data_IF_975001470603
#
_entry.id   IF_975001470603
#
_cell.length_a   1.000
_cell.length_b   1.000
_cell.length_c   1.000
_cell.angle_alpha   90.00
_cell.angle_beta   90.00
_cell.angle_gamma   90.00
#
_symmetry.space_group_name_H-M   'P 1'
#
loop_
_entity.id
_entity.type
_entity.pdbx_description
1 polymer ?
#
# COMPACT_ATOMS: atom_id res chain seq x y z
N UNK A 1 15.65 7.67 -2.33
CA UNK A 1 14.93 7.04 -3.65
C UNK A 1 13.65 7.14 -3.96
N UNK A 2 14.00 6.75 -5.15
CA UNK A 2 12.20 6.52 -5.70
C UNK A 2 11.46 5.58 -5.26
N UNK A 3 11.94 4.84 -4.86
CA UNK A 3 11.07 3.92 -4.12
C UNK A 3 10.32 4.36 -3.03
N UNK A 4 10.52 5.14 -1.98
CA UNK A 4 9.87 6.34 -0.68
C UNK A 4 8.66 6.84 -1.46
N UNK A 5 8.60 7.90 -2.98
CA UNK A 5 8.01 8.11 -3.43
C UNK A 5 6.45 7.41 -4.01
N UNK A 6 6.38 6.10 -3.69
CA UNK A 6 5.61 4.90 -4.15
C UNK A 6 4.74 4.65 -2.75
N UNK A 7 5.53 5.06 -1.89
CA UNK A 7 4.58 4.48 -0.73
C UNK A 7 4.31 6.13 -0.21
N UNK A 8 4.89 7.20 -0.41
CA UNK A 8 4.10 8.46 0.18
C UNK A 8 3.20 8.94 -0.60
N UNK A 9 3.10 8.59 -1.97
CA UNK A 9 1.68 8.66 -2.61
C UNK A 9 0.37 8.69 -2.18
N UNK A 10 0.30 7.70 -1.19
CA UNK A 10 -1.09 7.26 -0.48
C UNK A 10 -1.08 7.87 0.91
N UNK A 11 -0.37 9.00 1.39
CA UNK A 11 0.17 9.22 2.72
C UNK A 11 0.01 8.23 3.97
N UNK A 12 0.91 6.77 3.48
CA UNK A 12 1.00 6.37 4.48
C UNK A 12 -0.68 5.56 4.71
N UNK A 13 -1.50 5.40 3.73
CA UNK A 13 -2.91 4.25 3.35
C UNK A 13 -2.41 3.32 2.95
N UNK A 14 -2.17 2.30 3.73
CA UNK A 14 -1.68 0.84 3.49
C UNK A 14 -3.24 0.29 2.24
N UNK A 15 -4.24 0.75 2.70
CA UNK A 15 -5.26 -0.09 1.54
C UNK A 15 -5.10 0.39 0.43
N UNK A 16 -5.10 2.10 0.51
CA UNK A 16 -5.34 2.50 -1.36
C UNK A 16 -3.82 1.99 -1.89
N UNK A 17 -2.84 1.76 -1.03
CA UNK A 17 -1.53 1.42 -2.04
C UNK A 17 -1.51 -0.16 -2.54
N UNK A 18 -2.29 -0.95 -1.54
CA UNK A 18 -2.83 -2.12 -2.44
C UNK A 18 -3.52 -2.17 -3.19
N UNK A 19 -4.51 -1.58 -3.05
CA UNK A 19 -5.52 -1.47 -4.28
C UNK A 19 -5.10 -1.10 -5.29
N UNK A 20 -3.78 0.17 -5.34
CA UNK A 20 -3.32 0.71 -6.91
C UNK A 20 -2.49 -0.15 -7.10
N UNK A 21 -1.82 -1.10 -6.58
CA UNK A 21 -0.73 -1.76 -6.57
C UNK A 21 -1.57 -2.67 -7.47
N UNK A 22 -2.16 -3.68 -6.82
CA UNK A 22 -2.78 -4.95 -7.10
C UNK A 22 -3.69 -4.48 -8.65
N UNK A 23 -4.14 -3.03 -8.78
CA UNK A 23 -4.63 -2.75 -10.05
C UNK A 23 -3.70 -2.56 -11.20
N UNK A 24 -2.25 -2.10 -11.02
CA UNK A 24 -1.55 -1.86 -11.49
C UNK A 24 -0.91 -3.00 -12.09
N UNK A 25 -0.79 -4.21 -11.42
CA UNK A 25 0.30 -5.28 -11.83
C UNK A 25 -0.80 -6.63 -12.27
N UNK A 26 -2.06 -6.01 -11.68
CA UNK A 26 -2.68 -7.50 -11.83
C UNK A 26 -4.09 -7.35 -12.47
N UNK A 27 -4.67 -6.40 -12.75
CA UNK A 27 -5.54 -5.50 -14.00
C UNK A 27 -6.96 -5.83 -12.56
N UNK A 28 -7.04 -5.79 -11.76
CA UNK A 28 -7.85 -6.44 -10.28
C UNK A 28 -8.03 -5.23 -10.04
N UNK A 29 -9.48 -4.89 -9.69
CA UNK A 29 -9.80 -3.87 -9.03
C UNK A 29 -10.44 -4.28 -7.59
N UNK A 30 -9.81 -4.17 -6.42
CA UNK A 30 -9.93 -4.56 -5.01
C UNK A 30 -10.94 -3.37 -4.28
N UNK A 31 -11.04 -2.24 -4.88
CA UNK A 31 -11.00 -1.00 -3.71
C UNK A 31 -12.64 -0.94 -3.23
N UNK A 32 -13.90 -1.97 -3.77
CA UNK A 32 -14.86 -2.24 -3.23
C UNK A 32 -14.66 -3.09 -2.06
N UNK A 33 -14.31 -4.09 -2.50
CA UNK A 33 -14.11 -5.12 -1.43
C UNK A 33 -13.53 -4.45 -0.16
N UNK A 34 -12.96 -2.95 0.65
CA UNK A 34 -12.24 -2.68 1.15
C UNK A 34 -13.45 -1.89 2.36
N UNK A 35 -14.86 -2.12 2.22
CA UNK A 35 -15.78 -1.77 2.68
C UNK A 35 -17.12 -2.93 2.99
N UNK A 36 -16.91 -3.52 2.13
CA UNK A 36 -18.06 -5.15 1.94
C UNK A 36 -17.35 -5.98 0.98
N UNK A 37 -18.60 -7.17 0.48
CA UNK A 37 -17.62 -7.86 -0.15
C UNK A 37 -18.30 -7.45 -1.52
N UNK A 38 -17.40 -7.36 -2.81
CA UNK A 38 -17.57 -6.33 -3.61
C UNK A 38 -18.60 -7.33 -4.75
N UNK A 39 -19.13 -6.52 -5.27
CA UNK A 39 -20.58 -6.04 -5.48
C UNK A 39 -21.13 -7.08 -7.21
N UNK A 40 -20.05 -6.74 -8.16
CA UNK A 40 -19.37 -7.22 -9.18
C UNK A 40 -18.75 -8.42 -9.26
N UNK A 41 -17.78 -8.49 -8.35
CA UNK A 41 -16.74 -9.80 -8.63
C UNK A 41 -16.91 -10.41 -7.15
N UNK A 42 -15.88 -11.90 -7.15
CA UNK A 42 -16.01 -12.57 -6.07
C UNK A 42 -15.03 -11.99 -4.77
N UNK A 43 -14.52 -11.44 -4.74
CA UNK A 43 -13.61 -10.75 -4.53
C UNK A 43 -14.42 -10.65 -2.97
N UNK A 44 -14.01 -10.78 -1.53
CA UNK A 44 -14.42 -10.88 -0.40
C UNK A 44 -13.78 -9.41 0.65
N UNK A 45 -14.52 -8.90 1.37
CA UNK A 45 -13.79 -7.56 1.97
C UNK A 45 -12.41 -8.76 3.05
N UNK A 46 -12.67 -9.79 3.27
CA UNK A 46 -11.48 -10.42 4.17
C UNK A 46 -10.56 -10.73 3.83
N UNK A 47 -10.71 -10.73 2.15
CA UNK A 47 -9.89 -11.03 0.95
C UNK A 47 -8.65 -10.03 1.04
N UNK A 48 -9.42 -8.89 0.98
CA UNK A 48 -8.85 -7.79 0.69
C UNK A 48 -7.78 -7.54 1.58
N UNK A 49 -8.23 -7.51 3.21
CA UNK A 49 -7.48 -7.25 4.33
C UNK A 49 -6.76 -8.49 4.48
N UNK A 50 -6.98 -9.69 4.05
CA UNK A 50 -5.55 -10.63 3.63
C UNK A 50 -4.53 -10.61 2.68
N UNK A 51 -4.94 -9.40 1.91
CA UNK A 51 -4.34 -8.71 1.14
C UNK A 51 -3.04 -7.58 1.24
N UNK A 52 -3.76 -7.06 1.90
CA UNK A 52 -3.63 -6.01 2.77
C UNK A 52 -2.47 -6.16 4.42
N UNK A 53 -2.34 -7.08 4.54
CA UNK A 53 -1.40 -7.56 5.41
C UNK A 53 -0.17 -7.94 5.30
N UNK A 54 0.13 -8.18 4.02
CA UNK A 54 1.52 -8.46 3.60
C UNK A 54 2.17 -6.70 3.33
N UNK A 55 1.64 -5.74 3.22
CA UNK A 55 1.80 -4.24 3.45
C UNK A 55 1.84 -3.32 4.82
N UNK A 56 1.13 -4.16 5.62
CA UNK A 56 0.71 -3.97 7.30
C UNK A 56 2.50 -4.11 7.72
N UNK A 57 2.47 -2.75 8.50
CA UNK A 57 3.70 -2.47 9.05
C UNK A 57 4.59 -1.51 8.25
N UNK A 58 4.49 -0.80 7.29
CA UNK A 58 4.88 -0.18 6.42
C UNK A 58 4.38 1.28 6.76
N UNK A 59 5.06 2.03 7.37
CA UNK A 59 4.91 3.38 7.81
C UNK A 59 5.58 4.64 7.54
N UNK A 60 4.70 5.74 7.60
CA UNK A 60 5.97 7.16 7.32
C UNK A 60 6.88 7.33 8.91
N UNK A 61 8.16 6.70 9.02
CA UNK A 61 9.07 7.29 9.99
C UNK A 61 9.31 8.64 9.79
N UNK A 62 8.78 9.43 11.21
CA UNK A 62 9.74 10.71 11.39
C UNK A 62 11.12 10.15 11.79
N UNK A 63 12.12 11.14 10.84
CA UNK A 63 13.43 10.62 11.32
C UNK A 63 13.52 11.49 12.81
N UNK A 64 13.37 10.59 13.70
CA UNK A 64 13.65 11.21 15.29
C UNK A 64 14.96 12.23 15.31
N UNK A 65 15.81 11.96 14.59
CA UNK A 65 17.11 12.29 15.17
C UNK A 65 17.16 13.72 14.28
N UNK A 66 16.35 13.61 13.04
CA UNK A 66 16.47 14.86 12.15
C UNK A 66 14.94 15.83 12.97
N UNK A 67 14.33 15.45 13.84
CA UNK A 67 12.95 16.57 14.54
C UNK A 67 13.87 16.61 15.90
N UNK A 68 14.84 16.12 16.44
CA UNK A 68 15.34 15.99 17.63
C UNK A 68 16.41 17.40 17.13
N UNK A 69 17.04 17.48 15.91
CA UNK A 69 18.25 18.74 15.23
C UNK A 69 17.40 20.11 15.17
N UNK A 70 16.56 19.67 14.48
CA UNK A 70 15.35 20.81 13.74
C UNK A 70 14.95 21.74 15.34
N UNK A 71 14.64 20.48 16.32
CA UNK A 71 13.88 21.02 17.63
C UNK A 71 15.25 21.97 18.28
N UNK A 72 16.70 21.59 18.53
CA UNK A 72 17.66 22.01 18.46
C UNK A 72 17.74 23.42 18.39
N UNK A 73 18.07 23.21 16.58
CA UNK A 73 18.36 24.83 16.08
C UNK A 73 16.89 25.65 16.64
N UNK A 74 15.72 25.16 16.29
CA UNK A 74 14.91 26.40 16.52
C UNK A 74 14.80 26.88 17.92
N UNK A 75 15.69 25.99 19.19
CA UNK A 75 15.96 26.38 20.40
C UNK A 75 17.00 27.43 20.53
N UNK A 76 18.11 27.07 19.79
CA UNK A 76 19.19 28.22 19.48
C UNK A 76 19.02 29.38 18.97
N UNK A 77 18.09 29.40 17.88
CA UNK A 77 17.61 30.54 16.95
C UNK A 77 16.89 31.06 17.77
N UNK A 78 15.54 30.77 18.78
CA UNK A 78 14.54 31.43 19.82
C UNK A 78 15.14 31.98 21.07
N UNK A 79 16.54 31.59 20.86
CA UNK A 79 17.04 31.92 22.62
C UNK A 79 17.10 33.70 22.82
N UNK A 80 16.72 34.55 22.15
CA UNK A 80 17.26 35.84 22.44
C UNK A 80 15.29 36.32 21.85
N UNK A 81 14.03 35.49 21.97
CA UNK A 81 12.92 36.15 21.84
C UNK A 81 12.86 37.08 20.42
N UNK A 82 13.96 37.08 19.90
CA UNK A 82 13.20 38.88 19.19
C UNK A 82 13.05 37.90 17.52
N UNK A 83 12.78 36.87 17.48
CA UNK A 83 12.47 36.32 16.08
C UNK A 83 10.97 36.21 15.88
N UNK A 84 10.50 37.22 14.51
CA UNK A 84 8.95 37.19 14.52
C UNK A 84 8.30 35.48 14.32
N UNK A 85 7.96 35.09 15.36
CA UNK A 85 7.44 33.90 15.64
C UNK A 85 6.61 33.11 14.37
N UNK A 86 5.59 33.94 13.74
CA UNK A 86 4.54 33.89 12.88
C UNK A 86 5.90 32.81 11.81
N UNK A 87 6.82 33.83 11.12
CA UNK A 87 7.46 33.55 9.74
C UNK A 87 8.16 32.44 10.38
N UNK A 88 8.82 31.99 11.26
CA UNK A 88 9.73 31.13 12.56
C UNK A 88 8.92 29.88 12.38
N UNK A 89 7.42 29.78 12.87
CA UNK A 89 6.86 28.40 13.19
C UNK A 89 6.28 28.02 11.30
N UNK A 90 6.33 29.23 10.67
CA UNK A 90 5.97 28.49 9.40
C UNK A 90 7.01 28.02 8.40
N UNK A 91 8.22 28.61 8.66
CA UNK A 91 9.82 27.76 8.28
C UNK A 91 10.21 26.91 8.99
N UNK A 92 9.68 26.81 10.69
CA UNK A 92 10.24 25.77 11.07
C UNK A 92 9.24 24.18 10.71
N UNK A 93 7.71 24.71 10.16
CA UNK A 93 7.07 23.41 9.75
C UNK A 93 7.32 23.37 8.33
N UNK A 94 7.44 24.02 7.49
CA UNK A 94 8.26 23.49 6.13
C UNK A 94 9.38 22.73 5.77
N UNK A 95 10.42 23.19 7.10
CA UNK A 95 11.61 22.26 7.09
C UNK A 95 11.28 20.80 7.68
N UNK A 96 10.02 21.12 8.63
CA UNK A 96 9.65 19.55 9.30
C UNK A 96 9.28 18.73 8.37
N UNK A 97 8.49 19.58 7.15
CA UNK A 97 7.48 18.72 6.25
C UNK A 97 8.44 17.91 5.47
N UNK A 98 9.37 18.69 4.91
CA UNK A 98 10.35 18.51 3.84
C UNK A 98 11.26 17.54 4.63
N UNK A 99 11.73 17.81 5.49
CA UNK A 99 12.46 16.21 6.14
C UNK A 99 12.05 15.03 6.68
N UNK A 100 10.66 15.02 6.91
CA UNK A 100 10.18 14.26 8.16
C UNK A 100 10.22 12.92 7.56
N UNK A 101 10.46 12.65 6.24
CA UNK A 101 9.44 10.83 5.49
C UNK A 101 10.76 10.40 5.16
N UNK A 102 10.83 9.32 6.12
CA UNK A 102 11.46 7.89 5.89
C UNK A 102 10.48 6.83 5.92
N UNK A 103 10.65 5.36 4.96
CA UNK A 103 9.39 4.37 5.62
C UNK A 103 10.97 3.36 6.26
N UNK A 104 9.73 3.08 6.89
CA UNK A 104 9.99 1.79 7.70
C UNK A 104 8.92 0.60 7.92
N UNK A 105 9.61 -0.31 7.51
CA UNK A 105 8.92 -1.85 7.48
C UNK A 105 9.60 -2.66 8.62
N UNK A 106 8.06 -2.56 9.32
CA UNK A 106 8.05 -3.63 10.48
C UNK A 106 7.08 -4.58 10.34
N UNK A 107 7.25 -4.81 9.15
CA UNK A 107 5.82 -5.67 8.43
C UNK A 107 5.85 -7.30 9.28
N UNK A 108 4.87 -7.36 9.83
CA UNK A 108 4.53 -9.03 10.48
C UNK A 108 3.55 -9.97 9.44
N UNK A 109 3.47 -9.33 8.81
CA UNK A 109 2.40 -10.23 7.46
C UNK A 109 0.76 -10.69 8.37
N UNK A 110 0.38 -9.56 9.15
CA UNK A 110 -0.54 -9.45 10.05
C UNK A 110 -0.97 -8.06 10.20
N UNK A 111 -2.38 -8.22 10.24
CA UNK A 111 -3.49 -6.86 10.28
C UNK A 111 -4.43 -7.09 11.21
N UNK A 112 -5.34 -6.33 11.73
CA UNK A 112 -6.99 -6.13 12.34
C UNK A 112 -7.46 -5.87 11.06
N UNK A 113 -9.15 -6.73 10.86
CA UNK A 113 -9.79 -6.38 10.50
C UNK A 113 -10.56 -4.64 10.99
N UNK A 114 -11.14 -4.35 10.12
CA UNK A 114 -11.27 -2.59 10.86
C UNK A 114 -12.94 -2.99 11.76
N UNK A 115 -13.18 -1.79 12.22
CA UNK A 115 -14.15 -1.78 13.11
C UNK A 115 -15.86 -2.11 12.54
N UNK A 116 -15.73 -1.48 11.54
CA UNK A 116 -16.77 -1.82 10.91
C UNK A 116 -17.00 -2.78 10.18
N UNK A 117 -16.21 -3.97 10.15
CA UNK A 117 -16.19 -5.17 9.02
C UNK A 117 -17.42 -5.47 9.71
N UNK A 118 -18.57 -5.54 8.51
CA UNK A 118 -19.35 -6.35 8.92
C UNK A 118 -19.90 -7.61 8.33
N UNK A 119 -18.74 -8.20 7.31
CA UNK A 119 -19.30 -9.71 6.56
C UNK A 119 -19.26 -11.22 7.87
N UNK A 120 -20.04 -11.85 7.33
CA UNK A 120 -19.94 -13.24 8.17
C UNK A 120 -19.13 -13.89 8.74
N UNK A 121 -18.05 -13.82 7.86
CA UNK A 121 -16.31 -13.96 7.82
C UNK A 121 -15.18 -14.23 8.37
N UNK A 122 -16.09 -13.20 9.25
CA UNK A 122 -14.78 -12.65 10.42
C UNK A 122 -15.58 -11.46 11.69
N UNK A 123 -14.55 -11.07 12.46
CA UNK A 123 -15.16 -10.21 13.42
C UNK A 123 -14.36 -8.66 13.82
N UNK A 124 -15.02 -7.62 14.14
CA UNK A 124 -13.74 -6.78 13.89
C UNK A 124 -12.60 -6.83 14.88
N UNK A 125 -11.93 -6.30 14.69
CA UNK A 125 -10.71 -6.37 15.17
C UNK A 125 -9.74 -7.44 15.69
N UNK A 126 -10.22 -8.83 14.96
CA UNK A 126 -9.53 -10.07 14.45
C UNK A 126 -8.21 -9.85 13.73
N UNK A 127 -7.12 -11.01 14.27
CA UNK A 127 -6.24 -10.57 14.23
C UNK A 127 -5.88 -11.64 12.49
N UNK A 128 -5.63 -11.08 11.26
CA UNK A 128 -5.67 -11.99 9.75
C UNK A 128 -3.96 -11.76 9.41
N UNK A 129 -3.98 -12.84 8.86
CA UNK A 129 -2.61 -13.19 7.95
C UNK A 129 -2.59 -13.01 7.01
N UNK A 130 -1.40 -12.58 6.35
CA UNK A 130 -1.41 -12.52 4.79
C UNK A 130 -1.71 -13.35 3.97
N UNK A 131 -2.34 -13.58 2.76
CA UNK A 131 -2.59 -14.46 1.86
C UNK A 131 -2.87 -13.76 0.49
N UNK A 132 -2.46 -14.96 0.02
CA UNK A 132 -2.74 -14.46 -1.79
C UNK A 132 -4.04 -14.56 -2.15
N UNK A 133 -4.52 -13.85 -2.81
CA UNK A 133 -5.55 -14.36 -3.79
C UNK A 133 -4.57 -15.06 -5.32
N UNK A 134 -5.38 -15.48 -6.26
CA UNK A 134 -4.98 -16.04 -7.01
C UNK A 134 -4.07 -17.13 -7.17
N UNK A 135 -3.62 -17.89 -6.03
CA UNK A 135 -2.42 -18.99 -5.62
C UNK A 135 -3.14 -19.99 -5.18
N UNK A 136 -3.09 -21.06 -5.27
CA UNK A 136 -3.84 -22.42 -4.71
C UNK A 136 -2.49 -23.00 -3.57
N UNK A 137 -1.44 -22.28 -3.55
CA UNK A 137 -0.67 -22.59 -2.69
C UNK A 137 -0.72 -21.89 -1.58
N UNK A 138 -0.43 -21.68 -0.08
CA UNK A 138 0.17 -20.63 1.18
C UNK A 138 1.60 -20.26 0.67
N UNK A 139 1.32 -19.02 0.27
CA UNK A 139 2.74 -18.18 0.30
C UNK A 139 3.62 -18.36 2.05
N UNK A 140 4.58 -18.96 1.88
CA UNK A 140 5.43 -19.23 3.33
C UNK A 140 5.53 -17.94 3.69
N UNK A 141 5.35 -17.87 5.14
CA UNK A 141 5.43 -16.51 6.15
C UNK A 141 6.70 -16.80 6.83
N UNK A 142 7.59 -15.86 5.76
CA UNK A 142 8.42 -15.67 6.85
C UNK A 142 8.59 -14.14 7.64
N UNK A 143 8.34 -14.28 8.88
CA UNK A 143 8.47 -13.27 10.04
C UNK A 143 9.67 -12.37 9.69
N UNK A 144 8.82 -10.95 9.33
CA UNK A 144 10.02 -9.54 9.18
C UNK A 144 10.05 -9.45 7.51
N UNK A 145 9.28 -10.52 6.63
CA UNK A 145 9.47 -10.59 5.30
C UNK A 145 8.64 -10.31 4.48
N UNK A 146 7.28 -10.06 5.06
CA UNK A 146 6.09 -10.07 4.19
C UNK A 146 5.71 -9.70 2.91
N UNK A 147 6.32 -8.08 2.83
CA UNK A 147 6.52 -7.27 1.76
C UNK A 147 7.35 -8.27 0.65
N UNK A 148 8.67 -8.99 0.98
CA UNK A 148 9.31 -9.83 0.09
C UNK A 148 8.63 -10.60 -0.37
N UNK A 149 7.89 -11.83 -0.07
CA UNK A 149 6.97 -12.52 -0.75
C UNK A 149 5.84 -11.44 -1.30
N UNK A 150 5.20 -10.70 -0.97
CA UNK A 150 4.38 -10.09 -1.66
C UNK A 150 5.25 -9.47 -3.33
N UNK A 151 6.35 -9.20 -3.20
CA UNK A 151 7.17 -8.48 -4.33
C UNK A 151 7.38 -9.95 -5.30
N UNK A 152 7.35 -11.03 -4.58
CA UNK A 152 8.09 -11.95 -5.52
C UNK A 152 6.34 -12.48 -6.11
N UNK A 153 5.74 -12.75 -5.32
CA UNK A 153 4.32 -13.34 -5.83
C UNK A 153 4.10 -12.62 -6.73
N UNK A 154 3.74 -11.52 -6.77
CA UNK A 154 2.86 -10.34 -7.42
C UNK A 154 3.68 -10.66 -8.63
N UNK A 155 4.78 -10.96 -9.35
CA UNK A 155 5.62 -10.65 -10.69
C UNK A 155 6.00 -12.28 -10.41
N UNK A 156 5.81 -12.88 -10.25
CA UNK A 156 5.79 -15.06 -10.52
C UNK A 156 5.37 -14.92 -11.61
N UNK A 157 6.70 -15.77 -12.50
CA UNK A 157 5.57 -16.34 -13.52
C UNK A 157 4.48 -17.49 -13.62
N UNK A 158 4.11 -17.84 -12.28
CA UNK A 158 3.31 -18.78 -11.77
C UNK A 158 2.09 -18.11 -11.04
N UNK A 159 2.04 -16.15 -11.40
CA UNK A 159 0.54 -15.76 -11.24
C UNK A 159 0.35 -15.50 -12.40
N UNK A 160 -1.13 -15.70 -12.99
CA UNK A 160 -1.52 -15.78 -14.19
C UNK A 160 -2.06 -14.44 -14.23
N UNK A 161 -2.56 -13.74 -13.31
CA UNK A 161 -2.80 -12.08 -13.84
C UNK A 161 -1.75 -11.47 -13.93
N UNK A 162 -0.34 -11.71 -13.56
CA UNK A 162 0.61 -10.37 -14.06
C UNK A 162 1.02 -10.48 -15.15
N UNK A 163 0.78 -12.27 -15.62
CA UNK A 163 1.72 -12.38 -17.42
C UNK A 163 0.62 -12.05 -17.98
N UNK A 164 -0.69 -12.00 -17.74
CA UNK A 164 -1.89 -11.86 -19.02
C UNK A 164 -1.78 -10.01 -18.66
N UNK A 165 -1.80 -9.49 -17.52
CA UNK A 165 -1.95 -8.17 -17.53
C UNK A 165 -0.62 -7.36 -18.19
N UNK A 166 0.47 -7.89 -17.95
CA UNK A 166 2.37 -7.05 -18.78
C UNK A 166 1.34 -7.66 -20.84
N UNK A 167 1.12 -8.38 -20.91
CA UNK A 167 0.86 -9.18 -22.38
C UNK A 167 -0.09 -8.01 -22.71
N UNK A 168 -1.07 -8.07 -22.27
CA UNK A 168 -2.32 -7.14 -22.73
C UNK A 168 -1.82 -5.71 -23.12
N UNK A 169 -1.21 -4.87 -21.37
CA UNK A 169 -0.21 -3.65 -21.90
C UNK A 169 -0.25 -3.60 -22.97
N UNK A 170 1.32 -4.48 -23.11
CA UNK A 170 2.37 -4.35 -24.08
C UNK A 170 1.74 -4.25 -25.39
N UNK A 171 0.74 -5.39 -25.95
CA UNK A 171 -0.10 -5.01 -26.87
C UNK A 171 -1.15 -4.09 -27.09
N UNK A 172 -1.74 -3.66 -26.27
CA UNK A 172 -2.52 -1.95 -26.05
C UNK A 172 -1.25 -1.23 -26.87
N UNK A 173 -0.04 -1.11 -26.57
CA UNK A 173 1.00 -0.01 -26.56
C UNK A 173 1.14 -0.20 -27.86
N UNK A 174 1.52 -1.38 -28.54
CA UNK A 174 1.56 -1.85 -30.07
C UNK A 174 0.19 -1.58 -30.55
N UNK A 175 -0.88 -1.69 -30.48
CA UNK A 175 -2.04 -1.67 -31.59
C UNK A 175 -3.26 -0.91 -31.18
N UNK A 176 -2.77 -0.44 -30.46
CA UNK A 176 -3.84 0.72 -29.84
C UNK A 176 -4.91 0.59 -28.76
N UNK A 177 -5.22 -0.52 -29.18
CA UNK A 177 -6.58 -1.26 -28.18
C UNK A 177 -5.86 -2.64 -27.45
N UNK A 178 -6.48 -2.76 -25.97
CA UNK A 178 -6.04 -3.98 -25.28
C UNK A 178 -6.42 -5.28 -26.07
N UNK A 179 -6.40 -6.30 -25.69
CA UNK A 179 -7.07 -7.73 -25.95
C UNK A 179 -8.64 -7.88 -25.22
N UNK A 180 -8.12 -7.41 -23.82
CA UNK A 180 -8.89 -7.07 -22.79
C UNK A 180 -8.97 -5.65 -22.76
N UNK A 181 -10.26 -4.80 -22.65
CA UNK A 181 -10.45 -3.62 -22.07
C UNK A 181 -12.03 -3.60 -20.95
N UNK A 182 -11.54 -2.71 -20.13
CA UNK A 182 -10.71 -1.36 -19.41
C UNK A 182 -9.58 -2.23 -18.87
N UNK A 183 -7.86 -2.05 -19.62
CA UNK A 183 -6.97 -2.38 -19.70
C UNK A 183 -6.92 -2.97 -17.83
N UNK A 184 -7.01 -2.46 -17.02
CA UNK A 184 -6.73 -2.08 -15.81
C UNK A 184 -8.07 -2.46 -14.79
N UNK A 185 -8.82 -3.23 -15.66
CA UNK A 185 -10.18 -4.17 -14.81
C UNK A 185 -10.78 -5.19 -15.74
N UNK A 186 -9.74 -6.30 -15.15
CA UNK A 186 -9.80 -7.71 -15.61
C UNK A 186 -10.56 -8.57 -14.17
N UNK A 187 -11.51 -8.74 -15.03
CA UNK A 187 -12.96 -9.82 -14.15
C UNK A 187 -12.39 -11.02 -14.53
N UNK A 188 -12.76 -12.09 -13.47
CA UNK A 188 -12.77 -13.58 -13.68
C UNK A 188 -13.24 -13.71 -14.78
N UNK A 189 -14.35 -13.30 -15.28
CA UNK A 189 -15.16 -13.62 -16.65
C UNK A 189 -14.41 -13.40 -17.92
N UNK A 190 -13.82 -12.33 -17.81
CA UNK A 190 -12.91 -11.35 -18.68
C UNK A 190 -11.49 -12.49 -18.76
N UNK A 191 -11.31 -13.37 -18.40
CA UNK A 191 -9.94 -14.26 -18.51
C UNK A 191 -10.45 -15.49 -18.61
N UNK A 192 -10.53 -16.11 -20.28
CA UNK A 192 -10.37 -17.17 -20.93
C UNK A 192 -9.49 -18.30 -20.58
#
# INVERSE_FOLDING_TARGET
>A
GEAISYYLRDRGMQEDNLSHTIRIFLGTRLECAMCHNHPFDKWTQKQFYEMTAFTSGIGNVRLRDQGKAIGALSRAIDKDGDVNSGLFNNWRNQVRDSIQFGIENNGTGVIKLPVDFAEDDGNPGDSIMAKAIFTPKPLGQTKGNSRMIFADWITSKDNPRFTTMISNRIWKRIFGAGLIEPIDTMMDDTVA
#
